data_IF_472884059754
#
_entry.id   IF_472884059754
#
_cell.length_a   1.000
_cell.length_b   1.000
_cell.length_c   1.000
_cell.angle_alpha   90.00
_cell.angle_beta   90.00
_cell.angle_gamma   90.00
#
_symmetry.space_group_name_H-M   'P 1'
#
loop_
_entity.id
_entity.type
_entity.pdbx_description
1 polymer ?
#
# COMPACT_ATOMS: atom_id res chain seq x y z
N UNK A 1 4.28 -8.34 -19.63
CA UNK A 1 4.01 -10.02 -18.71
C UNK A 1 4.31 -9.02 -16.90
N UNK A 2 5.11 -8.41 -16.34
CA UNK A 2 5.70 -8.38 -15.34
C UNK A 2 4.79 -7.14 -15.04
N UNK A 3 4.52 -5.77 -15.66
CA UNK A 3 3.00 -5.15 -15.47
C UNK A 3 1.83 -5.56 -15.25
N UNK A 4 1.71 -6.61 -15.89
CA UNK A 4 -0.09 -7.29 -15.81
C UNK A 4 -0.08 -8.15 -14.15
N UNK A 5 1.63 -8.91 -14.21
CA UNK A 5 1.70 -9.43 -12.64
C UNK A 5 1.56 -8.56 -11.72
N UNK A 6 2.05 -7.36 -11.64
CA UNK A 6 2.08 -6.30 -10.66
C UNK A 6 0.27 -6.19 -10.43
N UNK A 7 -0.49 -5.86 -11.61
CA UNK A 7 -1.64 -5.22 -11.75
C UNK A 7 -2.69 -6.48 -11.11
N UNK A 8 -2.59 -7.67 -11.09
CA UNK A 8 -2.95 -8.70 -10.76
C UNK A 8 -2.71 -8.81 -9.20
N UNK A 9 -1.47 -9.08 -8.81
CA UNK A 9 -1.36 -8.94 -7.29
C UNK A 9 -2.07 -7.67 -6.66
N UNK A 10 -1.90 -6.50 -7.09
CA UNK A 10 -2.48 -5.58 -6.30
C UNK A 10 -4.44 -5.47 -6.50
N UNK A 11 -4.70 -6.04 -7.79
CA UNK A 11 -6.31 -6.48 -7.88
C UNK A 11 -6.61 -7.71 -6.81
N UNK A 12 -5.93 -8.80 -6.53
CA UNK A 12 -6.53 -9.84 -6.08
C UNK A 12 -6.13 -9.97 -4.32
N UNK A 13 -4.93 -9.20 -3.82
CA UNK A 13 -4.55 -9.29 -2.72
C UNK A 13 -4.54 -7.79 -1.90
N UNK A 14 -4.59 -6.58 -2.95
CA UNK A 14 -4.88 -5.45 -2.08
C UNK A 14 -5.86 -4.85 -2.84
N UNK A 15 -7.14 -5.04 -2.99
CA UNK A 15 -8.15 -4.79 -3.69
C UNK A 15 -9.17 -3.82 -2.39
N UNK A 16 -10.69 -3.60 -2.73
CA UNK A 16 -11.56 -3.16 -1.40
C UNK A 16 -11.66 -3.82 -0.49
N UNK A 17 -12.03 -5.17 -0.46
CA UNK A 17 -12.28 -5.68 0.67
C UNK A 17 -10.77 -6.30 1.18
N UNK A 18 -10.43 -6.10 2.28
CA UNK A 18 -8.91 -6.50 2.56
C UNK A 18 -8.77 -7.87 4.30
N UNK A 19 -8.03 -8.74 3.73
CA UNK A 19 -7.86 -9.74 4.84
C UNK A 19 -6.47 -10.18 4.89
N UNK A 20 -5.88 -10.31 6.15
CA UNK A 20 -4.41 -10.24 6.47
C UNK A 20 -3.84 -11.36 5.83
N UNK A 21 -4.49 -12.58 5.83
CA UNK A 21 -4.09 -13.58 5.37
C UNK A 21 -3.79 -13.70 3.34
N UNK A 22 -4.24 -12.43 2.54
CA UNK A 22 -4.45 -12.44 1.62
C UNK A 22 -3.17 -11.13 0.99
N UNK A 23 -3.28 -10.42 1.97
CA UNK A 23 -1.98 -9.01 2.18
C UNK A 23 -0.97 -9.76 2.51
N UNK A 24 -0.81 -10.97 3.59
CA UNK A 24 0.79 -11.29 3.44
C UNK A 24 0.97 -12.15 2.22
N UNK A 25 0.61 -12.60 1.81
CA UNK A 25 0.79 -14.06 0.66
C UNK A 25 0.84 -12.42 -1.17
N UNK A 26 0.50 -10.99 -0.80
CA UNK A 26 0.32 -10.01 -1.81
C UNK A 26 1.87 -9.46 -1.57
N UNK A 27 2.16 -9.38 -0.24
CA UNK A 27 3.38 -9.12 0.07
C UNK A 27 4.61 -10.04 -0.57
N UNK A 28 4.44 -11.16 -0.31
CA UNK A 28 5.49 -12.07 -1.05
C UNK A 28 5.28 -12.19 -2.64
N UNK A 29 4.04 -11.67 -3.06
CA UNK A 29 3.86 -12.15 -4.32
C UNK A 29 4.47 -10.43 -5.46
N UNK A 30 4.46 -9.27 -4.62
CA UNK A 30 4.83 -8.49 -5.29
C UNK A 30 6.59 -8.32 -4.80
N UNK A 31 6.95 -8.58 -4.09
CA UNK A 31 8.87 -8.85 -4.19
C UNK A 31 8.89 -10.18 -4.81
N UNK A 32 8.26 -10.81 -5.51
CA UNK A 32 8.59 -11.78 -6.77
C UNK A 32 8.46 -11.07 -7.63
N UNK A 33 7.56 -10.31 -8.29
CA UNK A 33 7.16 -9.05 -9.52
C UNK A 33 8.46 -8.06 -9.18
N UNK A 34 8.71 -7.71 -8.22
CA UNK A 34 10.04 -6.97 -8.14
C UNK A 34 11.41 -7.49 -8.65
N UNK A 35 11.89 -8.65 -7.97
CA UNK A 35 12.94 -9.63 -8.65
C UNK A 35 12.51 -9.63 -10.46
N UNK A 36 11.62 -10.06 -10.63
CA UNK A 36 11.23 -10.28 -12.13
C UNK A 36 11.51 -8.89 -12.84
N UNK A 37 10.83 -7.94 -12.83
CA UNK A 37 11.22 -6.41 -13.09
C UNK A 37 12.55 -5.71 -12.86
N UNK A 38 13.49 -6.16 -12.30
CA UNK A 38 15.09 -6.30 -11.89
C UNK A 38 15.54 -6.85 -13.54
N UNK A 39 14.78 -7.53 -13.86
CA UNK A 39 15.66 -9.14 -14.74
C UNK A 39 15.13 -8.19 -16.33
N UNK A 40 14.05 -7.49 -16.18
CA UNK A 40 13.66 -6.77 -17.94
C UNK A 40 14.69 -6.44 -18.26
N UNK A 41 14.79 -6.76 -19.50
CA UNK A 41 15.97 -6.62 -21.19
C UNK A 41 14.79 -5.86 -22.10
N UNK A 42 14.77 -4.73 -22.45
CA UNK A 42 14.58 -3.82 -23.38
C UNK A 42 14.98 -4.35 -25.03
N UNK A 43 14.18 -4.53 -25.64
CA UNK A 43 14.63 -5.45 -26.73
C UNK A 43 15.10 -4.03 -27.93
N UNK A 44 14.28 -2.67 -27.32
CA UNK A 44 14.55 -1.80 -28.84
C UNK A 44 15.76 -0.98 -27.59
N UNK A 45 17.11 -0.62 -28.38
CA UNK A 45 17.99 -0.06 -28.04
C UNK A 45 17.94 1.43 -28.73
N UNK A 46 17.06 2.20 -29.10
CA UNK A 46 16.90 3.06 -29.89
C UNK A 46 17.46 4.46 -28.77
N UNK A 47 17.42 5.05 -28.85
CA UNK A 47 17.84 6.35 -28.00
C UNK A 47 16.38 7.26 -28.35
N UNK A 48 16.26 7.60 -29.18
CA UNK A 48 15.04 8.61 -29.78
C UNK A 48 13.64 7.89 -30.00
N UNK A 49 13.03 8.41 -29.80
CA UNK A 49 11.26 7.72 -29.77
C UNK A 49 11.20 6.44 -28.94
N UNK A 50 11.91 6.22 -27.93
CA UNK A 50 11.77 4.73 -27.37
C UNK A 50 11.11 4.54 -26.31
N UNK A 51 9.53 4.05 -26.38
CA UNK A 51 8.18 3.94 -25.72
C UNK A 51 8.57 3.10 -24.90
N UNK A 52 9.30 1.58 -25.31
CA UNK A 52 9.60 0.59 -24.56
C UNK A 52 10.65 1.21 -23.13
N UNK A 53 11.40 1.70 -23.52
CA UNK A 53 12.60 2.41 -22.75
C UNK A 53 11.75 3.29 -21.58
N UNK A 54 10.70 3.91 -21.59
CA UNK A 54 9.70 4.85 -20.73
C UNK A 54 9.22 4.07 -20.00
N UNK A 55 8.42 3.32 -20.87
CA UNK A 55 7.45 2.35 -20.16
C UNK A 55 8.38 1.38 -19.13
N UNK A 56 9.72 0.77 -19.23
CA UNK A 56 10.26 0.32 -17.95
C UNK A 56 10.79 1.06 -16.99
N UNK A 57 11.06 2.47 -17.15
CA UNK A 57 10.98 3.28 -16.30
C UNK A 57 9.75 3.55 -15.53
N UNK A 58 8.88 3.69 -16.06
CA UNK A 58 7.62 3.97 -15.66
C UNK A 58 7.79 2.63 -14.44
N UNK A 59 7.83 1.17 -15.04
CA UNK A 59 7.70 -0.10 -14.15
C UNK A 59 8.30 0.02 -13.04
N UNK A 60 8.99 0.90 -12.94
CA UNK A 60 10.24 0.68 -11.57
C UNK A 60 9.37 1.30 -10.67
N UNK A 61 8.63 2.44 -11.19
CA UNK A 61 8.21 3.29 -10.51
C UNK A 61 6.60 2.78 -9.83
N UNK A 62 6.09 2.53 -10.34
CA UNK A 62 4.56 1.47 -10.53
C UNK A 62 5.20 0.58 -8.86
N UNK A 63 6.15 -0.51 -9.28
CA UNK A 63 6.16 -1.53 -8.47
C UNK A 63 6.83 -0.90 -7.11
N UNK A 64 7.53 0.35 -6.98
CA UNK A 64 8.14 0.89 -6.00
C UNK A 64 6.66 1.30 -4.88
N UNK A 65 6.26 2.22 -5.66
CA UNK A 65 4.40 2.73 -5.10
C UNK A 65 3.41 1.03 -4.95
N UNK A 66 3.01 0.19 -5.59
CA UNK A 66 2.53 -0.97 -4.98
C UNK A 66 3.39 -1.75 -4.01
N UNK A 67 4.99 -1.72 -3.38
CA UNK A 67 5.39 -2.37 -2.67
C UNK A 67 4.83 -1.56 -1.54
N UNK A 68 5.03 -0.18 -1.33
CA UNK A 68 4.81 0.67 -0.16
C UNK A 68 3.29 0.29 0.04
N UNK A 69 2.18 0.26 -0.89
CA UNK A 69 0.59 -0.20 -1.42
C UNK A 69 0.39 -1.14 0.39
N UNK A 70 0.93 -2.26 -0.76
CA UNK A 70 1.31 -3.32 -0.12
C UNK A 70 1.07 -3.65 1.38
N UNK A 71 2.57 -3.53 1.49
CA UNK A 71 3.53 -3.89 2.41
C UNK A 71 2.72 -2.87 3.89
N UNK A 72 2.37 -1.41 3.52
CA UNK A 72 1.82 -0.55 5.01
C UNK A 72 -0.03 -0.90 4.58
N UNK A 73 -0.72 -1.70 4.32
CA UNK A 73 -2.12 -2.03 4.21
C UNK A 73 -1.82 -3.62 4.67
N UNK A 74 -0.76 -4.51 4.94
CA UNK A 74 -0.52 -5.36 5.47
C UNK A 74 0.08 -5.34 6.94
N UNK A 75 0.63 -4.61 7.29
CA UNK A 75 1.28 -4.16 8.31
C UNK A 75 0.03 -2.84 9.74
N UNK A 76 -0.73 -2.00 8.72
CA UNK A 76 -2.21 -2.21 9.36
C UNK A 76 -3.08 -2.59 9.93
N UNK A 77 -3.13 -3.32 11.22
CA UNK A 77 -4.26 -4.47 11.22
C UNK A 77 -5.53 -3.56 12.18
N UNK A 78 -6.05 -2.35 10.98
CA UNK A 78 -7.36 -1.85 11.56
C UNK A 78 -8.05 -1.03 10.42
N UNK A 79 -9.38 -1.10 9.89
CA UNK A 79 -10.20 -0.06 9.22
C UNK A 79 -9.84 1.41 9.49
N UNK A 80 -9.36 2.14 8.22
CA UNK A 80 -9.49 3.54 8.50
C UNK A 80 -9.13 4.19 7.08
N UNK A 81 -10.66 5.08 6.63
CA UNK A 81 -10.33 5.77 5.38
C UNK A 81 -10.94 4.74 4.40
N UNK A 82 -10.12 4.61 3.32
CA UNK A 82 -10.29 3.81 2.46
C UNK A 82 -9.89 2.45 2.62
N UNK A 83 -9.02 2.15 3.56
CA UNK A 83 -8.35 0.90 4.20
C UNK A 83 -8.96 0.50 4.48
N UNK A 84 -9.83 -0.72 4.27
CA UNK A 84 -10.97 -1.68 5.07
C UNK A 84 -10.14 -2.98 5.13
N UNK A 85 -10.21 -3.93 6.71
CA UNK A 85 -9.65 -4.89 6.84
C UNK A 85 -11.24 -5.17 7.82
N UNK A 86 -11.09 -6.53 6.78
CA UNK A 86 -12.66 -7.65 7.35
C UNK A 86 -12.47 -8.41 8.22
N UNK A 87 -10.90 -8.65 8.51
CA UNK A 87 -10.29 -9.48 9.51
C UNK A 87 -10.45 -8.49 10.68
N UNK A 88 -10.56 -6.96 10.98
CA UNK A 88 -10.27 -6.42 11.95
C UNK A 88 -11.74 -6.81 12.88
N UNK A 89 -11.03 -6.54 14.15
CA UNK A 89 -12.72 -6.40 15.46
C UNK A 89 -13.47 -5.54 15.18
N UNK A 90 -14.96 -5.95 14.77
CA UNK A 90 -16.21 -5.42 14.79
C UNK A 90 -16.72 -5.42 16.12
N UNK A 91 -16.68 -4.17 17.16
CA UNK A 91 -16.88 -4.23 18.77
C UNK A 91 -16.77 -2.91 18.97
N UNK A 92 -17.33 -2.97 20.16
CA UNK A 92 -18.60 -1.61 20.76
C UNK A 92 -16.99 0.06 21.25
N UNK A 93 -15.53 -1.21 21.49
CA UNK A 93 -14.65 -0.35 21.49
C UNK A 93 -13.99 0.03 20.34
N UNK A 94 -14.33 -0.85 19.02
CA UNK A 94 -13.45 -0.75 17.81
C UNK A 94 -14.41 -0.99 16.85
N UNK A 95 -15.64 0.09 16.37
CA UNK A 95 -16.31 0.18 15.73
C UNK A 95 -16.16 -0.08 14.27
N UNK A 96 -16.46 -0.70 13.48
CA UNK A 96 -15.93 -1.01 11.87
C UNK A 96 -14.59 -1.22 11.83
N UNK A 97 -14.09 -2.07 13.16
CA UNK A 97 -12.59 -2.31 12.69
C UNK A 97 -11.92 -1.28 12.80
N UNK A 98 -12.30 -0.06 13.43
CA UNK A 98 -11.23 1.31 14.21
C UNK A 98 -10.73 1.57 15.43
N UNK A 99 -9.61 1.33 15.49
CA UNK A 99 -8.58 1.65 16.54
C UNK A 99 -8.07 2.72 17.01
N UNK A 100 -8.37 3.87 17.21
CA UNK A 100 -8.44 5.26 17.29
C UNK A 100 -6.66 5.30 18.82
N UNK A 101 -6.76 4.02 19.52
CA UNK A 101 -6.06 3.90 20.09
C UNK A 101 -4.95 3.96 20.22
N UNK A 102 -4.91 2.81 19.30
CA UNK A 102 -3.27 2.13 18.67
C UNK A 102 -2.79 2.47 17.68
N UNK A 103 -3.95 3.53 16.64
CA UNK A 103 -3.37 3.32 15.17
C UNK A 103 -3.70 4.83 14.74
N UNK A 104 -4.02 5.89 15.58
CA UNK A 104 -3.86 6.83 15.42
C UNK A 104 -2.70 7.45 14.99
N UNK A 105 -1.87 7.10 14.02
CA UNK A 105 -0.44 7.66 13.66
C UNK A 105 -0.50 7.13 12.46
N UNK A 106 0.57 7.89 11.43
CA UNK A 106 1.00 7.38 9.86
C UNK A 106 1.79 6.30 9.85
N UNK A 107 1.48 5.68 9.07
CA UNK A 107 2.51 4.75 8.66
C UNK A 107 2.89 5.31 7.93
N UNK A 108 4.90 4.73 8.05
CA UNK A 108 5.54 5.09 6.75
C UNK A 108 6.66 4.41 6.51
N UNK A 109 6.71 4.27 5.03
CA UNK A 109 7.31 3.10 4.47
C UNK A 109 8.79 3.36 3.96
N UNK A 110 10.10 2.99 4.57
CA UNK A 110 11.41 2.52 3.47
C UNK A 110 11.42 2.00 2.21
N UNK A 111 11.60 2.28 1.30
CA UNK A 111 12.21 1.42 0.01
C UNK A 111 13.20 0.93 0.19
N UNK A 112 14.46 1.54 1.22
CA UNK A 112 15.34 0.77 1.10
C UNK A 112 15.42 -0.29 1.99
N UNK A 113 15.30 -0.89 3.10
CA UNK A 113 15.14 -2.07 3.66
C UNK A 113 13.32 -2.66 3.51
N UNK A 114 12.33 -1.93 2.80
CA UNK A 114 11.21 -2.62 2.63
C UNK A 114 10.46 -2.23 4.44
N UNK A 115 11.14 -1.25 5.34
CA UNK A 115 10.81 -1.50 6.70
C UNK A 115 9.24 -0.58 6.56
N UNK A 116 8.64 -0.89 7.97
CA UNK A 116 7.63 0.21 8.46
C UNK A 116 7.79 0.95 9.70
N UNK A 117 7.86 2.21 9.40
CA UNK A 117 7.98 2.90 10.73
C UNK A 117 6.57 3.90 11.08
N UNK A 118 6.35 4.29 11.88
CA UNK A 118 5.08 5.13 12.75
C UNK A 118 5.17 6.27 13.19
N UNK A 119 4.57 7.45 12.78
CA UNK A 119 4.58 8.68 13.54
C UNK A 119 3.44 9.01 14.01
N UNK A 120 2.87 9.39 15.39
CA UNK A 120 2.04 9.92 15.53
C UNK A 120 1.21 11.08 15.13
N UNK A 121 -0.43 11.10 14.89
CA UNK A 121 -0.86 12.37 14.19
C UNK A 121 -0.59 13.44 15.00
N UNK A 122 -0.67 14.64 14.88
CA UNK A 122 -0.77 15.97 15.58
C UNK A 122 -1.76 16.31 15.17
N UNK A 123 -3.02 16.15 16.61
CA UNK A 123 -4.25 16.98 16.85
C UNK A 123 -4.38 18.24 17.05
N UNK A 124 -3.12 18.68 17.53
CA UNK A 124 -3.17 20.46 17.67
C UNK A 124 -2.53 21.39 16.86
N UNK A 125 -3.11 21.48 15.49
CA UNK A 125 -2.96 22.33 14.41
C UNK A 125 -2.90 23.75 14.93
N UNK A 126 -1.93 24.92 14.21
CA UNK A 126 -1.54 26.16 14.43
C UNK A 126 -2.34 26.99 14.54
N UNK A 127 -3.86 26.63 13.32
CA UNK A 127 -4.43 27.82 12.67
C UNK A 127 -5.50 27.28 12.45
N UNK A 128 -6.14 25.98 12.62
CA UNK A 128 -7.44 25.47 11.66
C UNK A 128 -8.17 24.56 12.80
N UNK A 129 -8.92 24.41 13.16
CA UNK A 129 -9.40 23.22 14.40
C UNK A 129 -9.43 21.75 13.48
N UNK A 130 -9.08 21.00 14.33
CA UNK A 130 -9.00 19.84 13.75
C UNK A 130 -10.51 18.94 13.26
N UNK A 131 -10.41 18.35 12.41
CA UNK A 131 -11.75 17.51 12.20
C UNK A 131 -11.74 16.84 13.11
N UNK A 132 -13.27 16.61 14.03
CA UNK A 132 -13.20 15.41 14.94
C UNK A 132 -13.39 13.74 13.97
N UNK A 133 -12.96 13.02 14.95
CA UNK A 133 -12.55 11.51 14.20
C UNK A 133 -14.04 10.84 14.42
N UNK A 134 -13.97 10.27 13.35
CA UNK A 134 -15.57 9.34 13.03
C UNK A 134 -14.69 8.94 12.30
N UNK A 135 -16.28 7.35 13.05
CA UNK A 135 -16.29 5.97 11.98
C UNK A 135 -16.64 6.50 10.01
N UNK A 136 -16.32 5.80 9.95
CA UNK A 136 -16.81 6.34 8.19
C UNK A 136 -18.22 5.33 8.03
N UNK A 137 -19.13 6.05 7.28
CA UNK A 137 -20.16 6.13 7.06
C UNK A 137 -20.13 5.82 5.41
N UNK A 138 -21.07 4.71 4.98
CA UNK A 138 -21.51 4.74 3.44
C UNK A 138 -22.94 5.38 3.29
#
# INVERSE_FOLDING_TARGET
>A
ETRLAMQRTMQDHAGVFRFGDMLKQGVEKILEVEKAARQLEIKDKSMAWNTARTEALEMENLIEVAKATMISAEARKESRGAHVRDDAPDTAEFPNGRNDKEWLKHTLFSPVDNSITYKPVNMQPLTVEPVALKTRSY
#
